data_IF_855213586988
#
_entry.id   IF_855213586988
#
_cell.length_a   1.000
_cell.length_b   1.000
_cell.length_c   1.000
_cell.angle_alpha   90.00
_cell.angle_beta   90.00
_cell.angle_gamma   90.00
#
_symmetry.space_group_name_H-M   'P 1'
#
loop_
_entity.id
_entity.type
_entity.pdbx_description
1 polymer ?
#
# COMPACT_ATOMS: atom_id res chain seq x y z
N UNK A 1 -14.82 13.54 -23.92
CA UNK A 1 -14.47 13.59 -22.22
C UNK A 1 -14.53 11.98 -21.45
N UNK A 2 -12.73 11.58 -21.37
CA UNK A 2 -12.42 10.41 -20.95
C UNK A 2 -13.01 10.26 -19.01
N UNK A 3 -13.37 9.14 -18.89
CA UNK A 3 -13.19 8.58 -17.63
C UNK A 3 -12.79 9.49 -16.40
N UNK A 4 -13.89 10.09 -15.50
CA UNK A 4 -13.53 10.56 -14.49
C UNK A 4 -14.39 8.91 -13.58
N UNK A 5 -13.33 7.84 -13.69
CA UNK A 5 -13.79 6.64 -12.89
C UNK A 5 -14.00 7.10 -11.81
N UNK A 6 -14.76 6.81 -10.85
CA UNK A 6 -15.14 6.93 -9.42
C UNK A 6 -14.41 5.18 -9.44
N UNK A 7 -13.28 4.98 -8.73
CA UNK A 7 -12.17 4.30 -8.18
C UNK A 7 -11.21 4.91 -7.42
N UNK A 8 -11.36 5.84 -6.73
CA UNK A 8 -10.19 6.37 -5.58
C UNK A 8 -10.28 5.82 -4.81
N UNK A 9 -10.46 4.44 -4.53
CA UNK A 9 -10.36 3.48 -3.21
C UNK A 9 -8.86 2.71 -3.30
N UNK A 10 -8.14 2.45 -2.08
CA UNK A 10 -6.75 1.92 -2.42
C UNK A 10 -7.47 0.28 -2.11
N UNK A 11 -7.25 -0.21 -3.83
CA UNK A 11 -7.75 -1.57 -3.94
C UNK A 11 -7.21 -2.73 -3.34
N UNK A 12 -8.01 -3.49 -3.04
CA UNK A 12 -7.65 -4.12 -1.15
C UNK A 12 -7.78 -6.13 -2.08
N UNK A 13 -6.82 -6.56 -1.57
CA UNK A 13 -6.38 -7.38 -2.22
C UNK A 13 -7.09 -8.90 -1.71
N UNK A 14 -7.77 -8.39 -0.47
CA UNK A 14 -8.95 -9.85 -0.49
C UNK A 14 -9.71 -10.47 -1.44
N UNK A 15 -9.99 -11.91 -1.35
CA UNK A 15 -11.11 -12.53 -2.26
C UNK A 15 -12.13 -11.46 -2.00
N UNK A 16 -12.55 -10.49 -1.10
CA UNK A 16 -14.26 -9.93 -0.75
C UNK A 16 -13.68 -8.53 -1.72
N UNK A 17 -15.03 -8.00 -2.12
CA UNK A 17 -15.03 -6.33 -2.06
C UNK A 17 -14.79 -5.65 -0.92
N UNK A 18 -13.68 -4.59 -1.02
CA UNK A 18 -13.17 -3.42 -0.17
C UNK A 18 -14.67 -3.17 0.33
N UNK A 19 -14.66 -2.77 1.78
CA UNK A 19 -15.31 -1.77 2.23
C UNK A 19 -14.56 -0.61 2.98
N UNK A 20 -14.64 0.67 2.53
CA UNK A 20 -13.45 1.57 3.20
C UNK A 20 -14.38 1.90 4.26
N UNK A 21 -13.27 2.23 5.54
CA UNK A 21 -13.63 2.78 6.88
C UNK A 21 -14.44 3.96 6.67
N UNK A 22 -15.35 4.23 7.93
CA UNK A 22 -16.15 5.03 7.83
C UNK A 22 -15.90 6.35 9.44
N UNK A 23 -14.91 6.45 9.57
CA UNK A 23 -14.34 7.30 10.72
C UNK A 23 -14.46 9.22 10.18
N UNK A 24 -14.08 8.78 8.90
CA UNK A 24 -13.68 10.04 8.79
C UNK A 24 -12.10 10.57 9.17
N UNK A 25 -11.44 9.64 9.75
CA UNK A 25 -10.03 9.40 10.79
C UNK A 25 -9.20 8.97 10.18
N UNK A 26 -7.48 8.84 10.51
CA UNK A 26 -6.45 8.01 10.10
C UNK A 26 -7.04 6.33 10.81
N UNK A 27 -7.99 6.39 11.34
CA UNK A 27 -8.29 4.84 11.96
C UNK A 27 -8.59 4.38 10.56
N UNK A 28 -9.23 4.95 10.02
CA UNK A 28 -9.48 4.36 8.64
C UNK A 28 -8.64 3.19 8.12
N UNK A 29 -7.23 4.03 7.83
CA UNK A 29 -5.91 3.17 7.70
C UNK A 29 -5.77 1.50 7.74
N UNK A 30 -6.52 1.41 9.59
CA UNK A 30 -6.21 -0.06 9.84
C UNK A 30 -7.62 -1.19 9.04
N UNK A 31 -8.22 -0.30 8.39
CA UNK A 31 -9.41 -1.08 7.54
C UNK A 31 -8.89 -1.09 6.17
N UNK A 32 -8.30 -0.84 5.80
CA UNK A 32 -7.72 -0.34 4.51
C UNK A 32 -6.51 -1.57 4.36
N UNK A 33 -5.78 -1.24 5.90
CA UNK A 33 -4.53 -2.52 5.58
C UNK A 33 -5.03 -3.82 6.05
N UNK A 34 -6.16 -4.12 6.94
CA UNK A 34 -6.55 -5.33 6.42
C UNK A 34 -7.09 -6.21 4.99
N UNK A 35 -7.45 -4.84 4.41
CA UNK A 35 -8.10 -5.44 2.78
C UNK A 35 -6.54 -5.63 2.22
N UNK A 36 -5.88 -4.58 2.37
CA UNK A 36 -4.64 -4.40 1.80
C UNK A 36 -3.25 -5.24 2.43
N UNK A 37 -3.40 -6.08 2.81
CA UNK A 37 -2.10 -7.32 3.58
C UNK A 37 -2.35 -8.53 2.51
N UNK A 38 -1.29 -8.86 1.93
CA UNK A 38 -1.08 -9.68 1.27
C UNK A 38 -0.52 -10.90 1.66
N UNK A 39 -0.50 -10.75 2.90
CA UNK A 39 -0.36 -12.05 4.13
C UNK A 39 -2.27 -12.79 4.37
N UNK A 40 -2.69 -11.63 4.89
CA UNK A 40 -4.08 -12.42 4.80
C UNK A 40 -4.90 -11.93 3.41
N UNK A 41 -4.45 -11.85 2.97
CA UNK A 41 -4.95 -12.25 0.98
C UNK A 41 -5.06 -13.58 1.14
N UNK A 42 -3.39 -14.09 1.36
CA UNK A 42 -2.88 -15.71 1.06
C UNK A 42 -3.23 -16.47 2.32
N UNK A 43 -3.84 -16.24 2.91
CA UNK A 43 -3.92 -16.74 4.35
C UNK A 43 -5.04 -17.54 4.94
N UNK A 44 -6.15 -16.03 5.16
CA UNK A 44 -7.08 -16.19 5.69
C UNK A 44 -8.59 -16.31 4.39
N UNK A 45 -9.70 -16.49 4.59
CA UNK A 45 -11.06 -16.72 3.71
C UNK A 45 -11.44 -15.10 3.86
N UNK A 46 -11.72 -14.23 2.64
CA UNK A 46 -12.22 -13.36 2.22
C UNK A 46 -13.73 -12.66 3.09
N UNK A 47 -14.12 -13.75 3.60
CA UNK A 47 -15.38 -13.53 4.48
C UNK A 47 -14.66 -13.00 5.65
N UNK A 48 -14.10 -13.85 6.16
CA UNK A 48 -13.67 -13.54 7.74
C UNK A 48 -12.97 -11.81 7.55
N UNK A 49 -11.91 -11.69 6.44
CA UNK A 49 -11.44 -10.18 5.81
C UNK A 49 -12.15 -9.66 6.50
N UNK A 50 -13.39 -9.97 5.41
CA UNK A 50 -14.52 -8.58 5.28
C UNK A 50 -14.97 -8.66 6.84
N UNK A 51 -15.22 -9.62 7.21
CA UNK A 51 -15.84 -9.01 8.53
C UNK A 51 -14.84 -8.79 9.96
N UNK A 52 -13.43 -9.21 9.81
CA UNK A 52 -12.72 -8.22 10.73
C UNK A 52 -12.23 -6.80 10.25
N UNK A 53 -12.61 -6.56 8.90
CA UNK A 53 -11.96 -5.21 8.29
C UNK A 53 -13.94 -4.29 8.92
N UNK A 54 -14.60 -4.96 8.90
CA UNK A 54 -15.91 -4.00 9.83
C UNK A 54 -15.86 -4.07 11.26
N UNK A 55 -15.49 -5.24 11.88
CA UNK A 55 -15.11 -4.99 13.08
C UNK A 55 -13.81 -4.27 13.69
N UNK A 56 -13.41 -4.29 12.63
CA UNK A 56 -12.13 -3.12 12.86
C UNK A 56 -12.56 -1.31 12.71
N UNK A 57 -13.57 -1.37 12.09
CA UNK A 57 -14.21 0.11 11.63
C UNK A 57 -15.33 0.48 12.51
N UNK A 58 -15.82 -0.67 13.21
CA UNK A 58 -16.86 -0.96 14.37
C UNK A 58 -15.90 -0.41 15.66
N UNK A 59 -14.59 -1.08 16.12
CA UNK A 59 -14.16 -0.27 16.73
C UNK A 59 -13.48 1.09 16.72
N UNK A 60 -13.28 1.83 15.78
CA UNK A 60 -12.37 2.70 15.11
C UNK A 60 -13.90 3.98 15.38
N UNK A 61 -15.08 3.84 15.44
CA UNK A 61 -16.06 4.88 15.17
C UNK A 61 -16.62 5.06 16.88
N UNK A 62 -16.21 3.69 17.70
CA UNK A 62 -16.25 3.91 19.18
C UNK A 62 -15.20 4.72 19.64
N UNK A 63 -13.83 4.86 19.20
CA UNK A 63 -12.55 5.47 19.57
C UNK A 63 -12.90 6.76 19.05
N UNK A 64 -13.55 7.16 18.18
CA UNK A 64 -14.00 8.38 17.77
C UNK A 64 -14.83 9.26 18.47
N UNK A 65 -16.22 8.11 19.38
CA UNK A 65 -17.05 8.86 20.00
C UNK A 65 -16.14 9.20 21.16
N UNK A 66 -15.56 8.12 21.94
CA UNK A 66 -14.76 8.33 23.05
C UNK A 66 -13.66 9.86 23.47
N UNK A 67 -13.08 10.09 21.93
CA UNK A 67 -12.25 11.06 21.78
C UNK A 67 -13.25 12.46 21.56
N UNK A 68 -14.30 12.34 21.10
CA UNK A 68 -15.03 13.30 21.03
C UNK A 68 -15.91 13.48 22.23
N UNK A 69 -16.45 12.99 22.88
CA UNK A 69 -16.68 12.64 24.58
C UNK A 69 -16.06 13.60 25.58
N UNK A 70 -14.00 13.10 25.55
CA UNK A 70 -13.44 13.33 26.36
C UNK A 70 -12.48 14.37 26.03
N UNK A 71 -12.62 14.87 24.82
CA UNK A 71 -11.94 16.35 24.12
C UNK A 71 -10.54 15.88 23.68
N UNK A 72 -10.27 14.11 23.90
CA UNK A 72 -9.15 13.47 23.60
C UNK A 72 -8.61 14.07 22.08
N UNK A 73 -7.03 14.02 21.79
CA UNK A 73 -6.48 14.38 20.50
C UNK A 73 -6.95 15.79 19.64
N UNK A 74 -7.67 16.70 20.52
CA UNK A 74 -8.26 18.22 20.21
C UNK A 74 -6.62 18.63 20.07
N UNK A 75 -5.65 18.39 19.87
CA UNK A 75 -4.53 19.49 19.44
C UNK A 75 -3.83 18.59 18.84
N UNK A 76 -4.49 17.49 17.62
CA UNK A 76 -3.90 16.20 17.12
C UNK A 76 -2.36 15.59 17.69
N UNK A 77 -3.19 15.33 19.37
CA UNK A 77 -1.86 14.44 20.03
C UNK A 77 -2.92 13.72 20.94
N UNK A 78 -2.84 12.59 21.50
CA UNK A 78 -3.01 11.57 22.66
C UNK A 78 -2.21 11.69 23.83
N UNK A 79 -2.42 12.55 24.80
CA UNK A 79 -1.55 11.63 26.13
C UNK A 79 -2.45 10.55 27.04
N UNK A 80 -1.09 10.33 27.64
CA UNK A 80 -2.29 9.13 28.67
C UNK A 80 -3.11 9.43 29.35
N UNK A 81 -3.13 11.17 29.89
CA UNK A 81 -4.68 10.77 30.23
C UNK A 81 -5.76 10.98 30.08
N UNK A 82 -5.49 11.69 28.21
CA UNK A 82 -6.61 11.18 27.47
C UNK A 82 -7.16 9.89 27.18
N UNK A 83 -6.11 8.98 27.47
CA UNK A 83 -6.20 7.72 26.98
C UNK A 83 -6.92 6.90 28.21
N UNK A 84 -6.42 7.45 29.09
CA UNK A 84 -7.35 6.73 30.19
C UNK A 84 -8.65 7.40 30.68
N UNK A 85 -8.80 8.17 30.04
CA UNK A 85 -10.42 8.82 29.96
C UNK A 85 -11.24 8.45 28.86
N UNK A 86 -11.06 7.65 27.67
CA UNK A 86 -11.30 7.33 26.63
C UNK A 86 -11.90 5.98 27.05
N UNK A 87 -10.91 5.09 27.93
CA UNK A 87 -10.82 4.06 28.56
C UNK A 87 -12.09 4.08 29.20
N UNK A 88 -12.40 4.89 30.04
CA UNK A 88 -13.42 4.77 31.05
C UNK A 88 -14.67 5.17 30.48
N UNK A 89 -14.27 6.35 29.14
CA UNK A 89 -15.89 6.39 28.72
C UNK A 89 -16.40 5.21 27.81
N UNK A 90 -15.30 4.63 27.30
CA UNK A 90 -15.77 2.97 26.76
C UNK A 90 -16.72 2.24 27.37
N UNK A 91 -15.82 1.54 29.05
CA UNK A 91 -16.25 0.99 29.24
C UNK A 91 -17.08 0.95 30.06
N UNK A 92 -17.39 2.60 30.72
CA UNK A 92 -19.01 3.05 31.08
C UNK A 92 -20.33 2.54 30.21
N UNK A 93 -20.11 2.77 28.64
CA UNK A 93 -20.95 3.51 27.42
C UNK A 93 -20.90 1.87 26.87
N UNK A 94 -19.99 1.42 26.77
CA UNK A 94 -19.73 0.51 25.56
C UNK A 94 -19.33 -0.65 25.35
N UNK A 95 -18.80 -0.94 26.74
CA UNK A 95 -18.45 -2.44 26.77
C UNK A 95 -18.79 -3.58 26.33
N UNK A 96 -20.29 -3.64 26.33
CA UNK A 96 -20.58 -5.18 25.96
C UNK A 96 -20.78 -4.94 24.00
N UNK A 97 -20.82 -3.84 23.32
CA UNK A 97 -20.31 -3.37 22.37
C UNK A 97 -18.79 -3.67 21.57
N UNK A 98 -18.06 -2.99 22.65
CA UNK A 98 -16.64 -3.54 22.43
C UNK A 98 -16.03 -4.53 22.31
N UNK A 99 -16.04 -5.66 23.25
CA UNK A 99 -16.13 -7.01 23.64
C UNK A 99 -16.27 -7.74 22.05
N UNK A 100 -17.75 -7.65 21.91
CA UNK A 100 -18.26 -8.63 20.56
C UNK A 100 -17.71 -7.84 19.18
N UNK A 101 -17.33 -6.54 19.49
CA UNK A 101 -16.48 -6.46 17.66
C UNK A 101 -14.71 -6.68 18.11
N UNK A 102 -14.42 -6.55 19.66
CA UNK A 102 -12.70 -7.29 19.33
C UNK A 102 -12.66 -8.43 19.12
N UNK A 103 -13.76 -9.28 19.73
CA UNK A 103 -14.30 -10.84 19.73
C UNK A 103 -13.35 -11.17 20.37
N UNK A 104 -13.06 -12.84 19.95
CA UNK A 104 -12.71 -13.86 21.10
C UNK A 104 -11.89 -15.00 20.28
N UNK A 105 -10.72 -15.91 20.36
CA UNK A 105 -10.09 -16.91 19.53
C UNK A 105 -9.66 -17.70 20.50
N UNK A 106 -11.21 -17.78 21.49
CA UNK A 106 -10.76 -19.08 22.77
C UNK A 106 -11.50 -20.50 21.82
N UNK A 107 -11.04 -21.30 22.23
CA UNK A 107 -11.95 -22.68 22.02
C UNK A 107 -11.86 -23.00 20.27
N UNK A 108 -11.31 -22.66 19.65
CA UNK A 108 -11.28 -22.57 18.16
C UNK A 108 -11.80 -22.20 17.16
N UNK A 109 -13.01 -21.19 17.74
CA UNK A 109 -14.00 -20.08 17.01
C UNK A 109 -13.60 -18.63 17.12
N UNK A 110 -13.38 -18.05 16.30
CA UNK A 110 -12.73 -16.27 16.02
C UNK A 110 -13.86 -16.21 15.55
N UNK A 111 -14.30 -14.56 16.01
CA UNK A 111 -14.59 -13.77 16.41
C UNK A 111 -14.11 -12.37 16.23
N UNK A 112 -15.23 -11.32 15.61
CA UNK A 112 -14.93 -10.16 15.78
C UNK A 112 -13.78 -9.79 15.13
N UNK A 113 -12.75 -8.68 15.19
CA UNK A 113 -11.63 -8.64 14.95
C UNK A 113 -10.25 -9.60 14.91
N UNK A 114 -10.80 -10.39 15.58
CA UNK A 114 -9.83 -11.93 15.84
C UNK A 114 -9.82 -12.92 14.54
N UNK A 115 -10.98 -12.15 13.49
CA UNK A 115 -11.06 -13.40 12.32
C UNK A 115 -9.72 -12.77 11.63
N UNK A 116 -9.23 -11.79 11.37
CA UNK A 116 -7.69 -11.63 11.04
C UNK A 116 -6.59 -11.43 11.68
N UNK A 117 -6.45 -11.44 13.34
CA UNK A 117 -5.42 -11.25 14.00
C UNK A 117 -5.02 -12.73 14.42
N UNK A 118 -3.67 -12.50 13.74
CA UNK A 118 -2.99 -14.00 14.07
C UNK A 118 -3.14 -14.97 12.36
N UNK A 119 -4.16 -14.40 11.94
CA UNK A 119 -4.31 -15.12 10.62
C UNK A 119 -3.41 -14.71 9.10
N UNK A 120 -2.43 -14.40 9.41
CA UNK A 120 -1.31 -14.40 8.46
C UNK A 120 -0.83 -12.63 8.06
N UNK A 121 -1.46 -12.31 8.65
CA UNK A 121 -1.10 -10.58 8.23
C UNK A 121 0.52 -10.47 8.15
N UNK A 122 0.95 -9.92 7.44
CA UNK A 122 2.57 -9.65 7.35
C UNK A 122 3.02 -7.90 7.16
N UNK A 123 2.04 -7.40 6.90
CA UNK A 123 2.32 -5.40 7.27
C UNK A 123 3.11 -5.10 8.36
N UNK A 124 4.24 -4.40 8.06
CA UNK A 124 4.84 -3.98 9.58
C UNK A 124 4.53 -2.32 9.62
N UNK A 125 4.43 -1.86 10.80
CA UNK A 125 4.26 -0.83 11.46
C UNK A 125 5.88 -1.07 12.54
N UNK A 126 6.72 0.26 12.04
CA UNK A 126 8.33 0.33 13.36
C UNK A 126 8.76 -1.20 13.66
N UNK A 127 8.52 -1.85 12.49
CA UNK A 127 9.11 -3.51 13.35
C UNK A 127 8.06 -4.49 13.68
N UNK A 128 7.01 -4.12 14.08
CA UNK A 128 6.31 -4.86 14.41
C UNK A 128 4.88 -5.16 13.82
N UNK A 129 3.77 -6.25 13.68
CA UNK A 129 3.32 -6.84 13.05
C UNK A 129 1.88 -5.69 13.24
N UNK A 130 1.64 -4.87 12.21
CA UNK A 130 0.73 -3.66 12.08
C UNK A 130 -0.72 -4.59 12.36
N UNK A 131 -1.32 -5.77 12.10
CA UNK A 131 -2.28 -6.29 12.56
C UNK A 131 -2.68 -6.68 14.01
N UNK A 132 -1.46 -7.86 13.76
CA UNK A 132 -1.42 -8.65 15.00
C UNK A 132 -1.25 -8.10 16.32
N UNK A 133 -0.32 -7.12 16.43
CA UNK A 133 0.47 -5.84 17.43
C UNK A 133 -0.12 -4.77 17.92
N UNK A 134 0.11 -3.57 16.42
CA UNK A 134 -0.56 -2.00 16.98
C UNK A 134 -1.83 -1.92 16.38
N UNK A 135 -2.64 -2.51 15.76
CA UNK A 135 -4.01 -2.45 15.91
C UNK A 135 -5.11 -3.41 16.99
N UNK A 136 -4.17 -4.49 17.08
CA UNK A 136 -5.00 -5.43 17.82
C UNK A 136 -4.50 -4.73 19.44
N UNK A 137 -3.54 -3.81 19.50
CA UNK A 137 -2.89 -2.72 20.69
C UNK A 137 -3.74 -1.68 20.64
N UNK A 138 -4.44 -1.25 20.07
CA UNK A 138 -5.08 -0.02 19.74
C UNK A 138 -6.40 -0.34 20.18
N UNK A 139 -6.85 -1.80 19.96
CA UNK A 139 -8.12 -2.22 19.80
C UNK A 139 -8.32 -2.77 21.59
N UNK A 140 -7.46 -2.66 22.22
CA UNK A 140 -7.36 -3.38 23.59
C UNK A 140 -7.78 -1.93 24.34
N UNK A 141 -7.97 -0.88 23.71
CA UNK A 141 -8.60 0.96 24.74
C UNK A 141 -9.80 0.63 25.71
N UNK A 142 -10.15 -0.49 25.46
CA UNK A 142 -11.84 -0.75 26.12
C UNK A 142 -11.35 -1.31 27.04
N UNK A 143 -10.82 -2.15 27.03
CA UNK A 143 -10.31 -3.43 28.30
C UNK A 143 -9.80 -2.87 29.64
N UNK A 144 -9.28 -3.49 30.48
CA UNK A 144 -9.33 -3.04 31.93
C UNK A 144 -7.51 -2.76 31.92
N UNK A 145 -7.56 -1.68 32.68
CA UNK A 145 -6.23 -1.04 32.52
C UNK A 145 -5.62 -1.63 34.01
N UNK A 146 -4.48 -2.20 34.61
CA UNK A 146 -4.21 -2.50 35.20
C UNK A 146 -2.07 -1.70 35.52
N UNK A 147 -1.97 -0.75 36.59
CA UNK A 147 -0.99 0.01 36.14
C UNK A 147 -0.45 0.64 35.11
N UNK A 148 -0.12 0.04 34.30
CA UNK A 148 0.77 1.19 32.96
C UNK A 148 0.19 0.33 31.82
N UNK A 149 -0.32 -1.02 31.74
CA UNK A 149 -0.99 -1.72 31.07
C UNK A 149 -2.28 -1.61 31.03
N UNK A 150 -2.94 -1.74 29.40
CA UNK A 150 -4.16 -2.48 29.31
C UNK A 150 -4.27 -4.27 29.87
N UNK A 151 -5.57 -4.77 29.60
CA UNK A 151 -5.20 -6.12 30.03
C UNK A 151 -5.37 -6.54 29.03
N UNK A 152 -5.48 -7.91 28.38
CA UNK A 152 -6.24 -8.65 27.34
C UNK A 152 -7.79 -9.16 27.86
N UNK A 153 -8.07 -10.24 27.31
CA UNK A 153 -9.44 -10.73 27.24
C UNK A 153 -9.41 -11.43 28.72
N UNK A 154 -7.99 -12.51 28.66
CA UNK A 154 -7.32 -12.93 29.72
C UNK A 154 -7.07 -12.61 30.76
N UNK A 155 -6.42 -11.23 31.09
CA UNK A 155 -6.09 -10.42 32.28
C UNK A 155 -4.43 -10.36 32.16
N UNK A 156 -4.08 -10.74 31.44
CA UNK A 156 -2.79 -10.50 30.86
C UNK A 156 -2.12 -9.63 30.36
N UNK A 157 -1.07 -8.65 30.37
CA UNK A 157 -0.40 -7.42 30.03
C UNK A 157 -0.56 -7.13 28.16
N UNK A 158 -0.76 -6.52 27.76
CA UNK A 158 -0.54 -6.15 26.67
C UNK A 158 -0.20 -4.26 26.17
N UNK A 159 -0.32 -3.69 25.85
CA UNK A 159 0.05 -2.55 25.03
C UNK A 159 0.42 -1.50 26.46
N UNK A 160 0.87 -0.77 26.35
CA UNK A 160 1.63 0.40 28.17
C UNK A 160 0.67 1.42 27.11
N UNK A 161 -0.16 2.02 28.27
CA UNK A 161 -0.80 3.40 28.31
C UNK A 161 0.01 4.25 27.54
N UNK A 162 1.51 4.85 27.50
CA UNK A 162 2.34 5.19 26.55
C UNK A 162 2.28 5.08 24.85
N UNK A 163 2.21 3.16 24.82
CA UNK A 163 2.55 3.07 23.60
C UNK A 163 1.10 3.53 22.48
N UNK A 164 0.24 3.30 23.76
CA UNK A 164 -1.26 3.35 23.62
C UNK A 164 -1.85 5.09 22.82
N UNK A 165 -0.54 6.10 23.46
CA UNK A 165 -1.12 7.59 22.67
C UNK A 165 0.26 7.39 22.08
N UNK A 166 0.93 6.95 22.07
CA UNK A 166 1.74 7.02 20.40
C UNK A 166 1.06 6.29 19.12
N UNK A 167 0.60 5.37 19.50
CA UNK A 167 -0.50 4.75 18.27
C UNK A 167 -1.54 5.42 17.98
N UNK A 168 -2.38 6.33 18.82
CA UNK A 168 -3.17 6.95 18.83
C UNK A 168 -3.48 7.45 17.89
N UNK A 169 -1.78 9.16 18.26
CA UNK A 169 -1.78 10.28 17.73
C UNK A 169 -1.19 9.90 16.28
N UNK A 170 -0.43 8.85 15.83
CA UNK A 170 -0.28 8.42 14.50
C UNK A 170 -1.42 7.94 13.80
N UNK A 171 -1.99 7.05 13.85
CA UNK A 171 -3.31 6.52 13.61
C UNK A 171 -4.63 7.28 13.54
N UNK A 172 -4.65 8.33 14.56
CA UNK A 172 -5.90 9.15 14.23
C UNK A 172 -6.01 10.01 13.49
N UNK A 173 -4.68 10.52 12.77
CA UNK A 173 -4.41 11.54 12.02
C UNK A 173 -4.27 11.00 10.66
N UNK A 174 -5.08 11.52 9.79
CA UNK A 174 -4.77 11.01 8.45
C UNK A 174 -3.64 11.65 7.72
N UNK A 175 -2.59 11.08 7.70
CA UNK A 175 -1.19 11.57 6.65
C UNK A 175 -1.15 11.03 5.16
N UNK A 176 -2.21 10.15 4.77
CA UNK A 176 -2.31 10.13 3.44
C UNK A 176 -3.60 9.85 2.54
N UNK A 177 -4.04 11.05 1.88
CA UNK A 177 -5.14 11.83 1.64
C UNK A 177 -5.18 11.87 -0.08
N UNK A 178 -4.39 11.77 -0.76
CA UNK A 178 -4.85 11.53 -2.03
C UNK A 178 -5.87 10.53 -2.78
N UNK A 179 -6.02 9.43 -1.93
CA UNK A 179 -6.59 8.36 -2.17
C UNK A 179 -6.17 7.94 -3.68
N UNK A 180 -4.50 7.73 -3.95
CA UNK A 180 -4.21 6.86 -4.92
C UNK A 180 -2.65 6.55 -4.15
N UNK A 181 -2.04 5.24 -5.27
CA UNK A 181 -1.33 4.64 -4.57
C UNK A 181 -0.04 5.37 -3.99
N UNK A 182 0.32 6.74 -4.41
CA UNK A 182 1.10 7.84 -3.75
C UNK A 182 1.28 7.76 -2.40
N UNK A 183 -0.13 7.05 -1.36
CA UNK A 183 -0.49 7.70 -0.44
C UNK A 183 0.73 6.47 0.36
N UNK A 184 0.97 5.38 -0.15
CA UNK A 184 1.80 4.61 0.49
C UNK A 184 3.42 4.79 0.52
N UNK A 185 3.36 6.40 0.22
CA UNK A 185 4.57 7.12 0.62
C UNK A 185 5.02 7.28 2.14
N UNK A 186 4.17 8.66 2.14
CA UNK A 186 3.64 9.17 3.54
C UNK A 186 3.29 8.00 4.44
N UNK A 187 2.48 6.83 4.44
CA UNK A 187 2.70 5.31 5.02
C UNK A 187 4.09 4.92 5.58
N UNK A 188 4.26 4.30 4.36
CA UNK A 188 6.07 4.03 4.87
C UNK A 188 7.57 4.65 5.76
N UNK A 189 6.71 6.59 5.06
CA UNK A 189 7.73 6.77 6.45
C UNK A 189 7.16 7.40 7.45
N UNK A 190 5.63 6.76 8.20
CA UNK A 190 5.36 6.80 9.21
C UNK A 190 5.42 5.33 9.88
N UNK A 191 6.28 4.12 9.06
CA UNK A 191 5.99 2.79 9.55
C UNK A 191 7.60 3.09 9.61
N UNK A 192 8.43 3.79 9.22
CA UNK A 192 9.91 3.35 8.90
C UNK A 192 10.76 3.06 10.36
N UNK A 193 11.20 2.26 10.62
CA UNK A 193 11.75 1.96 11.61
C UNK A 193 12.86 2.46 11.97
N UNK A 194 13.66 2.71 11.29
CA UNK A 194 14.83 3.83 11.04
C UNK A 194 14.36 5.34 11.87
N UNK A 195 13.48 6.21 11.29
CA UNK A 195 13.16 7.03 11.65
C UNK A 195 12.95 7.34 13.17
N UNK A 196 11.81 6.22 13.50
CA UNK A 196 11.47 6.04 14.41
C UNK A 196 12.86 5.74 15.93
N UNK A 197 13.94 5.66 15.66
CA UNK A 197 14.79 4.82 16.56
C UNK A 197 16.15 6.34 15.98
N UNK A 198 15.28 7.36 15.93
CA UNK A 198 16.02 8.85 15.17
C UNK A 198 15.84 10.33 15.18
N UNK A 199 14.63 10.42 15.13
CA UNK A 199 13.98 11.71 15.16
C UNK A 199 12.55 11.47 16.16
N UNK A 200 11.78 12.74 16.40
CA UNK A 200 10.35 12.77 16.90
C UNK A 200 9.38 12.19 16.16
N UNK A 201 8.58 11.43 17.17
CA UNK A 201 7.03 11.24 16.03
C UNK A 201 6.99 12.65 15.49
N UNK A 202 6.76 13.32 16.04
CA UNK A 202 6.63 14.98 15.57
C UNK A 202 7.15 15.75 13.86
N UNK A 203 8.33 14.80 14.18
CA UNK A 203 9.08 14.96 12.85
C UNK A 203 8.90 14.07 11.56
N UNK A 204 8.42 13.26 12.30
CA UNK A 204 7.82 11.37 10.66
C UNK A 204 6.75 12.36 10.89
N UNK A 205 5.91 12.81 11.23
CA UNK A 205 4.46 12.79 10.83
C UNK A 205 4.70 14.31 9.69
N UNK A 206 5.55 15.66 10.82
CA UNK A 206 5.27 16.37 9.53
C UNK A 206 6.24 15.88 8.18
N UNK A 207 7.18 15.36 8.15
CA UNK A 207 7.55 14.66 6.93
C UNK A 207 6.97 14.03 5.81
N UNK A 208 5.57 13.18 6.72
CA UNK A 208 4.54 12.50 6.26
C UNK A 208 3.60 13.37 5.61
N UNK A 209 3.42 14.49 6.01
CA UNK A 209 2.37 15.32 5.86
C UNK A 209 2.77 16.06 4.70
N UNK A 210 4.23 17.11 4.33
CA UNK A 210 5.01 17.45 3.43
C UNK A 210 5.04 16.46 2.20
N UNK A 211 5.24 15.38 2.00
CA UNK A 211 5.19 13.77 1.49
C UNK A 211 3.79 13.84 0.74
N UNK A 212 2.27 13.63 1.70
CA UNK A 212 1.05 14.20 0.87
C UNK A 212 1.14 15.75 0.30
N UNK A 213 1.42 16.16 0.82
CA UNK A 213 1.37 17.85 0.13
C UNK A 213 1.98 17.65 -0.67
N UNK A 214 2.95 17.09 -1.48
CA UNK A 214 3.47 16.67 -2.50
C UNK A 214 3.01 16.36 -3.57
N UNK A 215 2.84 14.66 -2.68
CA UNK A 215 1.26 14.02 -4.21
C UNK A 215 0.77 14.71 -4.33
N UNK A 216 -0.39 15.33 -3.31
CA UNK A 216 -1.27 16.48 -4.22
C UNK A 216 -0.85 17.33 -4.88
N UNK A 217 0.05 17.90 -5.10
CA UNK A 217 1.08 18.62 -6.21
C UNK A 217 1.31 17.71 -7.51
N UNK A 218 1.27 16.35 -7.43
CA UNK A 218 1.71 15.83 -8.06
C UNK A 218 0.37 15.15 -9.03
N UNK A 219 -0.73 14.52 -8.30
CA UNK A 219 -1.82 13.98 -8.75
C UNK A 219 -2.41 15.56 -9.88
N UNK A 220 -2.72 16.77 -9.23
CA UNK A 220 -2.74 18.07 -9.22
C UNK A 220 -1.96 18.08 -11.02
N UNK A 221 -0.50 17.82 -11.19
CA UNK A 221 -0.16 18.13 -12.06
C UNK A 221 -0.16 16.87 -13.32
N UNK A 222 -0.69 15.62 -12.58
CA UNK A 222 -1.30 14.61 -14.09
C UNK A 222 -2.80 15.09 -14.77
N UNK A 223 -3.64 15.17 -13.63
CA UNK A 223 -5.03 15.84 -13.97
C UNK A 223 -4.77 17.25 -14.80
N UNK A 224 -3.71 17.49 -14.75
CA UNK A 224 -3.59 19.04 -15.64
C UNK A 224 -3.34 18.87 -16.98
N UNK A 225 -2.22 18.03 -16.90
CA UNK A 225 -1.33 17.52 -18.11
C UNK A 225 -1.51 16.50 -19.07
N UNK A 226 -2.37 15.33 -18.06
CA UNK A 226 -2.58 14.15 -18.82
C UNK A 226 -1.76 13.60 -19.10
N UNK A 227 -1.12 13.36 -17.77
CA UNK A 227 0.52 12.80 -18.13
C UNK A 227 0.08 11.16 -17.71
N UNK A 228 -0.33 10.53 -17.53
CA UNK A 228 -0.75 9.23 -17.33
C UNK A 228 -2.28 8.75 -17.77
N UNK A 229 -2.70 9.52 -19.14
CA UNK A 229 -4.07 9.41 -19.52
C UNK A 229 -3.88 7.60 -20.50
N UNK A 230 -2.63 7.46 -20.64
CA UNK A 230 -2.48 5.88 -21.49
C UNK A 230 -1.95 5.13 -20.57
N UNK A 231 -2.32 4.97 -19.42
CA UNK A 231 -1.49 4.64 -18.18
C UNK A 231 -0.33 4.03 -18.44
N UNK A 232 0.76 5.05 -18.46
CA UNK A 232 1.96 5.12 -18.72
C UNK A 232 2.39 6.43 -18.04
N UNK A 233 3.41 6.86 -17.15
CA UNK A 233 3.98 8.47 -17.54
C UNK A 233 5.03 8.19 -17.48
N UNK A 234 5.51 9.10 -18.76
CA UNK A 234 6.64 9.20 -19.41
C UNK A 234 7.88 9.86 -19.16
N UNK A 235 9.23 10.09 -19.25
CA UNK A 235 10.00 11.09 -19.00
C UNK A 235 9.20 12.16 -19.82
N UNK A 236 8.32 12.57 -21.10
CA UNK A 236 7.61 13.57 -21.52
C UNK A 236 6.35 14.22 -20.98
N UNK A 237 6.04 13.45 -20.13
CA UNK A 237 4.97 13.41 -19.01
C UNK A 237 5.73 14.39 -17.74
N UNK A 238 7.17 13.88 -17.41
CA UNK A 238 7.35 14.68 -16.27
C UNK A 238 7.44 16.23 -16.48
N UNK A 239 8.40 15.99 -17.77
CA UNK A 239 8.62 17.65 -18.61
C UNK A 239 7.14 18.57 -18.53
N UNK A 240 5.99 17.74 -18.39
CA UNK A 240 4.88 18.79 -18.84
C UNK A 240 4.33 18.93 -17.45
N UNK A 241 4.46 17.79 -16.51
CA UNK A 241 4.12 18.07 -15.20
C UNK A 241 4.98 19.04 -14.65
N UNK A 242 6.56 19.46 -14.56
CA UNK A 242 7.14 20.37 -14.10
C UNK A 242 7.13 21.31 -14.55
N UNK A 243 6.71 21.68 -15.83
CA UNK A 243 6.30 22.88 -16.68
C UNK A 243 5.00 23.22 -16.17
N UNK A 244 4.08 22.68 -15.60
CA UNK A 244 2.93 23.15 -15.24
C UNK A 244 3.06 23.43 -13.53
N UNK A 245 3.98 22.77 -12.66
CA UNK A 245 4.47 23.03 -11.44
C UNK A 245 4.89 24.81 -11.50
N UNK A 246 6.13 24.83 -12.32
CA UNK A 246 6.71 25.74 -12.13
C UNK A 246 6.11 27.25 -13.08
N UNK A 247 5.15 26.81 -13.84
CA UNK A 247 4.19 28.11 -14.91
C UNK A 247 3.52 29.07 -13.76
N UNK A 248 3.09 28.60 -12.55
CA UNK A 248 2.49 29.23 -11.37
C UNK A 248 3.60 29.43 -10.34
N UNK A 249 3.30 30.83 -9.83
CA UNK A 249 4.42 31.18 -8.83
C UNK A 249 4.04 30.47 -7.13
N UNK A 250 2.85 31.04 -7.21
CA UNK A 250 2.54 30.18 -6.34
C UNK A 250 2.23 29.04 -5.60
N UNK A 251 2.19 27.56 -7.12
CA UNK A 251 2.37 26.74 -7.01
C UNK A 251 3.81 26.25 -6.66
N UNK A 252 4.58 26.94 -7.41
CA UNK A 252 6.04 26.53 -6.95
C UNK A 252 6.33 26.99 -5.70
N UNK A 253 5.63 28.00 -5.26
CA UNK A 253 5.71 28.27 -3.76
C UNK A 253 5.64 27.50 -2.31
N UNK A 254 4.32 27.08 -3.30
CA UNK A 254 3.67 25.83 -1.77
C UNK A 254 4.39 24.53 -1.90
N UNK A 255 5.31 23.77 -3.36
CA UNK A 255 6.20 23.11 -3.59
C UNK A 255 7.36 22.93 -2.77
N UNK A 256 7.91 24.47 -3.28
CA UNK A 256 9.56 24.74 -2.19
C UNK A 256 9.18 24.30 -0.48
N UNK A 257 8.08 25.08 -0.15
CA UNK A 257 7.84 24.55 1.34
C UNK A 257 7.59 23.48 1.73
N UNK A 258 6.69 22.54 0.87
CA UNK A 258 6.20 21.27 1.19
C UNK A 258 8.01 20.34 1.13
N UNK A 259 8.31 20.24 -0.33
CA UNK A 259 9.81 20.09 -0.18
C UNK A 259 10.64 20.66 1.25
N UNK A 260 11.15 21.77 1.88
CA UNK A 260 11.70 21.57 2.76
C UNK A 260 13.00 22.44 2.48
N UNK A 261 14.03 22.35 3.20
CA UNK A 261 15.30 22.67 3.13
C UNK A 261 15.91 22.82 4.68
N UNK A 262 17.30 22.07 4.69
CA UNK A 262 18.22 21.78 5.46
C UNK A 262 18.77 23.09 5.84
N UNK A 263 19.21 24.39 5.39
CA UNK A 263 19.96 25.37 5.51
C UNK A 263 20.26 25.67 7.21
N UNK A 264 21.26 25.97 7.42
CA UNK A 264 20.90 26.51 8.53
C UNK A 264 21.18 25.29 10.19
N UNK A 265 20.66 24.50 9.95
CA UNK A 265 20.25 23.63 10.90
C UNK A 265 19.11 23.24 11.77
N UNK A 266 17.87 23.99 10.66
CA UNK A 266 16.80 24.00 10.95
C UNK A 266 16.07 22.44 9.51
N UNK A 267 15.51 21.81 10.06
CA UNK A 267 15.24 20.76 8.82
C UNK A 267 13.57 21.60 8.73
N UNK A 268 12.68 21.55 7.92
CA UNK A 268 11.57 21.99 7.25
C UNK A 268 10.82 20.89 6.12
N UNK A 269 9.52 20.89 6.22
CA UNK A 269 9.09 19.86 4.77
C UNK A 269 9.06 18.60 5.08
N UNK A 270 9.77 17.76 3.73
CA UNK A 270 9.76 16.77 3.38
C UNK A 270 11.58 16.49 4.05
N UNK A 271 12.52 17.63 4.01
CA UNK A 271 13.70 17.40 5.31
C UNK A 271 13.55 16.41 6.55
N UNK A 272 12.38 17.10 6.96
CA UNK A 272 12.47 16.71 8.09
C UNK A 272 12.78 15.21 8.61
N UNK A 273 12.40 14.25 7.51
CA UNK A 273 12.82 12.89 7.21
C UNK A 273 14.13 12.52 6.67
N UNK A 274 14.18 13.09 5.53
CA UNK A 274 15.23 12.88 4.61
C UNK A 274 16.58 13.49 5.22
N UNK A 275 17.63 11.69 4.98
CA UNK A 275 19.06 11.72 6.00
C UNK A 275 18.82 11.57 7.22
N UNK A 276 17.62 11.11 7.88
CA UNK A 276 17.34 11.09 9.28
C UNK A 276 17.17 9.69 9.74
N UNK A 277 17.50 8.95 9.03
CA UNK A 277 18.52 7.78 9.33
C UNK A 277 16.39 6.84 9.09
N UNK A 278 16.15 6.70 8.07
CA UNK A 278 15.22 5.87 7.43
C UNK A 278 16.08 4.52 6.63
N UNK A 279 15.37 3.76 6.87
CA UNK A 279 15.95 2.40 6.32
C UNK A 279 15.41 1.66 5.26
N UNK A 280 13.91 1.42 5.67
CA UNK A 280 13.44 1.54 4.57
C UNK A 280 13.38 0.84 2.73
N UNK A 281 13.85 0.08 2.46
CA UNK A 281 14.43 -0.33 0.89
C UNK A 281 13.27 -0.60 -0.19
N UNK A 282 13.27 0.73 -1.31
CA UNK A 282 12.96 0.29 -2.51
C UNK A 282 13.94 0.19 -3.77
N UNK A 283 13.75 -0.49 -4.88
CA UNK A 283 14.53 -0.91 -6.04
C UNK A 283 15.82 -1.24 -5.65
N UNK A 284 16.22 -1.79 -4.49
CA UNK A 284 17.84 -1.65 -3.85
C UNK A 284 18.35 -0.66 -3.13
N UNK A 285 17.59 0.64 -3.42
CA UNK A 285 17.38 1.68 -2.58
C UNK A 285 16.78 2.28 -1.44
N UNK A 286 17.51 3.32 -0.70
CA UNK A 286 16.55 4.32 0.40
C UNK A 286 15.08 4.41 -0.14
N UNK A 287 14.20 3.92 0.26
CA UNK A 287 13.09 4.49 0.05
C UNK A 287 12.89 6.85 0.47
N UNK A 288 13.29 7.00 1.44
CA UNK A 288 13.30 8.32 1.65
C UNK A 288 14.10 9.50 0.93
N UNK A 289 15.27 8.54 1.43
CA UNK A 289 16.70 9.38 1.10
C UNK A 289 16.90 9.51 -0.67
N UNK A 290 15.51 8.38 -1.31
CA UNK A 290 16.37 8.41 -2.92
C UNK A 290 15.57 8.24 -3.78
N UNK A 291 13.97 6.99 -3.17
CA UNK A 291 13.19 7.06 -3.87
C UNK A 291 11.91 8.37 -4.22
N UNK A 292 11.65 8.43 -2.82
CA UNK A 292 10.48 9.70 -2.25
C UNK A 292 11.28 10.93 -2.64
N UNK A 293 12.63 11.24 -2.30
CA UNK A 293 13.28 12.40 -2.78
C UNK A 293 13.78 12.43 -4.19
N UNK A 294 13.85 11.49 -4.76
CA UNK A 294 13.86 11.88 -6.45
C UNK A 294 12.43 12.11 -7.19
N UNK A 295 11.79 11.14 -6.95
CA UNK A 295 9.72 11.78 -6.97
C UNK A 295 9.77 12.99 -6.89
N UNK A 296 9.90 13.35 -5.40
CA UNK A 296 9.45 14.90 -4.79
C UNK A 296 10.70 16.06 -5.15
N UNK A 297 11.70 16.10 -6.61
CA UNK A 297 12.57 16.87 -7.01
C UNK A 297 11.52 17.56 -8.08
N UNK A 298 10.33 16.31 -8.81
CA UNK A 298 9.88 16.77 -9.82
C UNK A 298 9.52 18.69 -10.09
N UNK A 299 9.61 19.50 -9.12
CA UNK A 299 9.05 20.91 -9.30
C UNK A 299 10.16 21.86 -9.80
N UNK A 300 11.46 21.24 -9.59
CA UNK A 300 13.06 21.82 -9.40
C UNK A 300 13.11 21.63 -11.39
N UNK A 301 14.29 22.68 -11.50
CA UNK A 301 14.85 22.74 -12.90
C UNK A 301 15.22 21.24 -13.42
N UNK A 302 14.97 21.38 -15.01
CA UNK A 302 15.16 19.93 -15.87
C UNK A 302 16.50 20.49 -16.19
N UNK A 303 17.59 19.64 -16.31
CA UNK A 303 18.88 19.84 -16.81
C UNK A 303 19.47 18.08 -17.40
N UNK A 304 19.89 18.25 -18.78
CA UNK A 304 20.39 16.65 -19.28
C UNK A 304 19.41 15.76 -19.19
N UNK A 305 18.12 15.57 -19.11
CA UNK A 305 17.83 14.98 -18.86
C UNK A 305 17.28 14.31 -16.99
N UNK A 306 17.58 15.00 -16.06
CA UNK A 306 17.75 14.98 -14.61
C UNK A 306 16.97 16.01 -14.27
N UNK A 307 16.35 15.97 -13.09
CA UNK A 307 15.95 16.83 -12.07
C UNK A 307 17.03 17.49 -11.61
N UNK A 308 17.37 18.73 -11.56
CA UNK A 308 18.27 19.09 -10.28
C UNK A 308 17.28 19.27 -9.13
N UNK A 309 18.84 19.37 -7.42
CA UNK A 309 18.14 19.76 -6.48
C UNK A 309 18.29 21.05 -6.01
N UNK A 310 17.99 21.47 -5.13
CA UNK A 310 17.54 23.15 -4.05
C UNK A 310 18.87 23.82 -4.46
N UNK A 311 20.52 23.30 -4.60
CA UNK A 311 21.44 24.52 -5.09
C UNK A 311 21.97 23.91 -6.85
N UNK A 312 21.13 23.32 -7.54
CA UNK A 312 21.21 23.38 -9.11
C UNK A 312 21.87 21.90 -9.19
N UNK A 313 22.50 21.10 -8.36
CA UNK A 313 23.01 19.71 -8.60
C UNK A 313 22.30 18.71 -9.37
N UNK A 314 22.81 17.82 -10.28
CA UNK A 314 21.87 16.98 -10.85
C UNK A 314 21.49 16.10 -9.68
N UNK A 315 20.10 15.73 -9.85
CA UNK A 315 19.49 14.09 -8.81
C UNK A 315 19.39 13.59 -9.75
N UNK A 316 17.71 13.15 -9.96
CA UNK A 316 17.75 11.68 -10.58
C UNK A 316 17.11 11.77 -12.11
N UNK A 317 17.43 10.85 -12.87
CA UNK A 317 16.95 10.92 -14.06
C UNK A 317 15.32 10.58 -13.82
N UNK A 318 14.66 11.48 -15.56
CA UNK A 318 13.63 11.44 -15.97
C UNK A 318 13.14 9.89 -16.00
N UNK A 319 13.71 9.14 -16.48
CA UNK A 319 13.41 7.58 -16.93
C UNK A 319 12.98 7.29 -15.08
N UNK A 320 14.13 7.35 -14.43
CA UNK A 320 13.76 6.39 -12.79
C UNK A 320 12.95 7.17 -12.24
N UNK A 321 13.02 8.41 -12.20
CA UNK A 321 11.35 8.93 -11.85
C UNK A 321 10.26 8.59 -12.55
N UNK A 322 10.43 8.48 -13.52
CA UNK A 322 8.79 7.64 -13.98
C UNK A 322 8.77 6.36 -13.67
N UNK A 323 9.48 5.54 -13.67
CA UNK A 323 9.88 4.46 -13.16
C UNK A 323 9.37 4.14 -11.95
N UNK A 324 9.66 5.11 -11.00
CA UNK A 324 9.09 4.95 -9.73
C UNK A 324 7.89 5.70 -9.66
N UNK A 325 7.08 6.51 -10.15
CA UNK A 325 5.86 7.25 -10.85
C UNK A 325 4.96 5.96 -10.97
N UNK A 326 5.35 5.52 -12.05
CA UNK A 326 4.69 4.23 -12.60
C UNK A 326 4.44 3.60 -11.50
N UNK A 327 5.23 3.38 -10.59
CA UNK A 327 5.33 1.99 -9.18
C UNK A 327 4.16 2.28 -8.92
N UNK A 328 4.43 3.22 -7.91
CA UNK A 328 3.56 4.34 -6.91
C UNK A 328 2.28 4.70 -7.56
N UNK A 329 1.78 5.36 -8.75
CA UNK A 329 0.48 5.46 -8.60
C UNK A 329 0.00 5.14 -10.20
N UNK A 330 0.11 4.59 -10.84
CA UNK A 330 -0.64 3.50 -12.25
C UNK A 330 -0.51 2.33 -11.69
N UNK A 331 -2.00 2.08 -12.30
CA UNK A 331 -2.82 0.95 -11.89
C UNK A 331 -2.46 0.18 -13.18
N UNK A 332 -2.23 -1.19 -13.52
CA UNK A 332 -1.45 -2.21 -14.39
C UNK A 332 -2.74 -2.59 -14.24
N UNK A 333 -3.77 -3.10 -13.08
CA UNK A 333 -4.80 -4.08 -13.33
C UNK A 333 -5.91 -3.63 -14.14
N UNK A 334 -6.17 -4.23 -15.36
CA UNK A 334 -7.05 -4.11 -16.26
C UNK A 334 -8.23 -4.64 -16.60
N UNK A 335 -8.08 -5.52 -15.85
CA UNK A 335 -9.82 -7.13 -16.27
C UNK A 335 -10.64 -6.71 -15.56
N UNK A 336 -10.94 -6.25 -14.45
CA UNK A 336 -11.99 -6.40 -13.43
C UNK A 336 -12.27 -7.78 -13.04
N UNK A 337 -11.38 -8.14 -12.91
CA UNK A 337 -11.51 -9.87 -12.30
C UNK A 337 -10.82 -10.02 -11.63
N UNK A 338 -11.09 -11.29 -10.85
CA UNK A 338 -10.01 -11.73 -9.90
C UNK A 338 -8.30 -12.10 -9.99
N UNK A 339 -7.99 -12.00 -11.62
CA UNK A 339 -6.56 -12.30 -11.89
C UNK A 339 -5.81 -11.36 -11.88
N UNK A 340 -6.62 -9.95 -11.54
CA UNK A 340 -5.93 -8.69 -11.07
C UNK A 340 -5.04 -8.76 -9.90
N UNK A 341 -5.39 -9.58 -8.81
CA UNK A 341 -4.59 -10.02 -7.46
C UNK A 341 -3.50 -10.13 -8.03
N UNK A 342 -2.81 -10.84 -9.33
CA UNK A 342 -1.36 -11.06 -9.19
C UNK A 342 -0.41 -10.06 -9.81
N UNK A 343 -1.51 -9.31 -10.75
CA UNK A 343 -0.73 -7.65 -11.03
C UNK A 343 -0.60 -6.65 -9.86
N UNK A 344 -1.60 -6.96 -8.92
CA UNK A 344 -1.79 -6.08 -8.21
C UNK A 344 -0.27 -6.40 -6.71
N UNK A 345 -0.25 -7.87 -6.90
CA UNK A 345 0.43 -7.99 -5.85
C UNK A 345 2.21 -8.33 -6.03
N UNK A 346 1.84 -8.14 -7.69
CA UNK A 346 3.47 -7.91 -8.07
C UNK A 346 3.95 -6.16 -8.01
N UNK A 347 2.89 -5.05 -7.29
CA UNK A 347 2.98 -4.04 -7.34
C UNK A 347 3.27 -3.73 -5.89
N UNK A 348 2.88 -4.60 -5.13
CA UNK A 348 2.40 -4.33 -3.44
C UNK A 348 3.83 -5.47 -2.90
N UNK A 349 3.77 -6.09 -3.21
CA UNK A 349 4.95 -7.27 -2.49
C UNK A 349 6.23 -6.91 -2.47
N UNK A 350 6.52 -7.00 -0.62
CA UNK A 350 7.67 -6.04 -0.12
C UNK A 350 8.80 -6.73 -0.53
N UNK A 351 9.13 -8.07 -0.91
CA UNK A 351 10.35 -8.94 -1.66
C UNK A 351 10.60 -7.99 -2.77
N UNK A 352 9.88 -8.30 -3.73
CA UNK A 352 9.90 -7.73 -4.82
C UNK A 352 10.66 -6.21 -5.16
N UNK A 353 9.63 -5.30 -4.17
CA UNK A 353 9.62 -4.05 -4.17
C UNK A 353 11.22 -3.34 -3.34
N UNK A 354 11.81 -4.44 -2.69
CA UNK A 354 13.14 -4.32 -2.26
C UNK A 354 14.21 -5.11 -2.60
N UNK A 355 13.90 -6.13 -3.52
CA UNK A 355 15.02 -6.28 -4.25
C UNK A 355 15.16 -5.90 -5.86
N UNK A 356 13.82 -5.18 -6.97
CA UNK A 356 13.50 -5.77 -7.87
C UNK A 356 13.63 -4.33 -8.63
N UNK A 357 14.27 -4.04 -9.50
CA UNK A 357 14.02 -2.19 -9.62
C UNK A 357 12.55 -1.55 -10.06
N UNK A 358 11.88 -0.54 -10.25
CA UNK A 358 10.59 -0.10 -10.24
C UNK A 358 10.04 -0.38 -11.65
N UNK A 359 11.32 -0.12 -12.77
CA UNK A 359 10.78 -0.39 -14.51
C UNK A 359 10.58 -2.16 -14.47
N UNK A 360 10.92 -2.91 -13.86
CA UNK A 360 10.86 -4.54 -14.22
C UNK A 360 10.08 -5.26 -13.82
N UNK A 361 9.44 -4.49 -12.51
CA UNK A 361 7.97 -4.58 -11.90
C UNK A 361 7.23 -3.74 -12.78
N UNK A 362 7.42 -3.09 -13.36
CA UNK A 362 6.23 -1.92 -14.00
C UNK A 362 5.67 -3.04 -15.21
N UNK A 363 7.21 -3.50 -15.76
CA UNK A 363 7.15 -4.74 -17.15
C UNK A 363 6.56 -5.65 -16.64
N UNK A 364 6.72 -6.52 -15.71
CA UNK A 364 6.11 -7.60 -14.96
C UNK A 364 4.88 -7.55 -15.26
N UNK A 365 4.24 -6.57 -14.18
CA UNK A 365 2.97 -6.41 -14.13
C UNK A 365 2.29 -6.10 -14.81
N UNK A 366 2.83 -5.25 -16.60
CA UNK A 366 2.36 -4.98 -17.66
C UNK A 366 2.09 -6.64 -18.35
N UNK A 367 3.16 -7.67 -17.97
CA UNK A 367 3.35 -8.60 -18.80
C UNK A 367 2.29 -9.78 -17.91
N UNK A 368 1.73 -9.51 -16.77
CA UNK A 368 0.75 -10.56 -15.83
C UNK A 368 -0.73 -10.16 -16.70
N UNK A 369 -0.81 -8.51 -16.71
CA UNK A 369 -2.16 -7.67 -17.21
C UNK A 369 -2.62 -8.33 -18.64
N UNK A 370 -1.94 -8.68 -19.30
CA UNK A 370 -1.89 -8.92 -20.71
C UNK A 370 -1.73 -10.15 -20.59
N UNK A 371 -1.18 -10.74 -20.02
CA UNK A 371 -1.67 -12.16 -19.97
C UNK A 371 -3.13 -12.62 -19.18
N UNK A 372 -3.42 -12.09 -18.47
CA UNK A 372 -5.42 -12.15 -17.61
C UNK A 372 -6.34 -11.62 -18.65
N UNK A 373 -5.82 -11.24 -19.77
CA UNK A 373 -6.27 -10.79 -20.62
C UNK A 373 -6.49 -11.80 -21.53
N UNK A 374 -5.79 -12.15 -22.08
CA UNK A 374 -5.34 -13.48 -23.09
C UNK A 374 -6.46 -15.17 -22.41
N UNK A 375 -6.17 -14.80 -21.28
CA UNK A 375 -6.71 -16.24 -20.24
C UNK A 375 -8.37 -15.83 -20.08
N UNK A 376 -8.69 -14.18 -20.27
CA UNK A 376 -10.60 -14.24 -20.14
C UNK A 376 -10.77 -14.69 -21.62
N UNK A 377 -10.20 -14.16 -22.59
CA UNK A 377 -10.24 -14.29 -24.07
C UNK A 377 -10.43 -15.99 -23.71
N UNK A 378 -9.67 -17.03 -24.03
CA UNK A 378 -9.72 -17.83 -23.76
C UNK A 378 -10.67 -18.96 -22.96
N UNK A 379 -11.29 -17.95 -21.55
CA UNK A 379 -12.11 -19.07 -21.06
C UNK A 379 -13.56 -18.67 -21.96
N UNK A 380 -13.84 -17.55 -22.32
CA UNK A 380 -14.99 -17.53 -22.83
C UNK A 380 -14.90 -17.94 -24.52
N UNK A 381 -13.68 -18.54 -24.92
CA UNK A 381 -13.85 -19.06 -26.18
C UNK A 381 -13.81 -20.25 -26.23
N UNK A 382 -13.81 -21.29 -24.64
CA UNK A 382 -14.16 -22.35 -24.68
C UNK A 382 -15.15 -22.80 -23.43
N UNK A 383 -15.83 -21.57 -23.15
CA UNK A 383 -16.61 -21.56 -22.19
C UNK A 383 -16.28 -22.14 -21.34
N UNK A 384 -15.31 -21.86 -20.47
CA UNK A 384 -14.57 -22.35 -19.32
C UNK A 384 -15.69 -21.68 -18.24
N UNK A 385 -15.68 -22.42 -17.20
CA UNK A 385 -16.64 -21.55 -15.86
C UNK A 385 -17.72 -21.41 -16.02
N UNK A 386 -18.28 -21.90 -16.72
CA UNK A 386 -19.88 -21.87 -17.10
C UNK A 386 -20.57 -22.74 -15.95
N UNK A 387 -20.05 -23.44 -15.27
CA UNK A 387 -20.77 -23.85 -14.34
C UNK A 387 -20.36 -23.36 -12.57
N UNK A 388 -19.54 -22.76 -12.61
CA UNK A 388 -18.71 -21.63 -11.65
C UNK A 388 -17.09 -22.38 -11.52
N UNK A 389 -16.71 -23.62 -12.28
CA UNK A 389 -15.55 -24.03 -12.36
C UNK A 389 -14.52 -24.39 -13.39
N UNK A 390 -13.13 -23.68 -12.95
CA UNK A 390 -12.65 -24.18 -14.35
C UNK A 390 -11.81 -25.66 -14.07
N UNK A 391 -11.96 -26.59 -15.04
CA UNK A 391 -11.32 -28.18 -14.74
C UNK A 391 -9.83 -28.08 -16.17
N UNK A 392 -9.54 -29.64 -15.28
CA UNK A 392 -8.22 -29.53 -16.11
C UNK A 392 -8.34 -30.00 -17.54
N UNK A 393 -9.64 -30.04 -17.86
CA UNK A 393 -10.42 -30.09 -19.33
C UNK A 393 -10.59 -28.81 -19.95
N UNK A 394 -11.17 -27.97 -19.47
CA UNK A 394 -10.80 -26.80 -19.59
C UNK A 394 -9.67 -26.20 -20.24
N UNK A 395 -8.58 -26.49 -18.75
CA UNK A 395 -7.81 -25.46 -18.99
C UNK A 395 -6.57 -26.61 -20.09
N UNK A 396 -6.87 -27.40 -20.72
CA UNK A 396 -6.61 -28.58 -21.51
C UNK A 396 -6.84 -27.66 -23.25
N UNK A 397 -8.06 -27.34 -23.52
CA UNK A 397 -9.04 -26.85 -24.37
C UNK A 397 -8.33 -25.81 -24.78
N UNK A 398 -8.03 -24.75 -23.79
CA UNK A 398 -7.52 -23.48 -23.25
C UNK A 398 -5.72 -23.54 -24.11
N UNK A 399 -5.18 -24.21 -23.54
CA UNK A 399 -3.84 -24.59 -23.85
C UNK A 399 -3.50 -25.15 -25.35
N UNK A 400 -4.89 -25.96 -25.88
CA UNK A 400 -4.91 -25.99 -27.28
C UNK A 400 -5.08 -25.16 -28.13
N UNK A 401 -5.98 -23.77 -27.92
CA UNK A 401 -6.46 -23.03 -28.62
C UNK A 401 -5.14 -21.66 -28.53
N UNK A 402 -4.60 -21.39 -27.89
CA UNK A 402 -3.05 -21.14 -27.95
C UNK A 402 -2.45 -21.48 -28.51
N UNK A 403 -1.86 -22.71 -28.32
CA UNK A 403 -1.11 -23.23 -29.42
C UNK A 403 -1.64 -23.85 -31.09
N UNK A 404 -2.48 -23.62 -31.19
CA UNK A 404 -3.04 -23.86 -32.79
C UNK A 404 -2.89 -22.35 -33.28
N UNK A 405 -2.89 -21.21 -32.75
CA UNK A 405 -2.60 -19.70 -33.51
C UNK A 405 -1.75 -19.32 -33.16
N UNK A 406 -0.48 -19.33 -34.58
CA UNK A 406 0.86 -18.73 -34.12
C UNK A 406 1.21 -17.34 -33.58
N UNK A 407 -0.19 -16.75 -33.94
CA UNK A 407 0.34 -15.19 -33.41
C UNK A 407 0.18 -15.21 -32.47
N UNK A 408 -0.82 -15.68 -31.49
CA UNK A 408 -1.21 -15.39 -30.33
C UNK A 408 -0.72 -16.72 -29.40
N UNK A 409 0.63 -17.96 -30.15
CA UNK A 409 1.02 -18.22 -29.49
C UNK A 409 2.90 -17.75 -29.00
N UNK A 410 2.93 -16.84 -30.44
CA UNK A 410 4.23 -16.03 -30.11
C UNK A 410 4.36 -14.40 -29.37
N UNK A 411 2.82 -13.72 -28.98
CA UNK A 411 2.49 -12.97 -28.25
C UNK A 411 2.82 -13.42 -27.02
N UNK A 412 1.97 -15.12 -26.62
CA UNK A 412 1.67 -15.66 -25.08
C UNK A 412 3.43 -15.82 -24.84
N UNK A 413 4.35 -16.18 -25.79
CA UNK A 413 5.69 -16.62 -25.44
C UNK A 413 6.91 -15.37 -25.43
N UNK A 414 6.05 -14.24 -26.23
CA UNK A 414 6.85 -12.61 -25.45
C UNK A 414 6.76 -12.09 -24.16
N UNK A 415 5.25 -12.38 -23.38
CA UNK A 415 4.86 -12.31 -22.47
C UNK A 415 5.49 -12.88 -21.26
N UNK A 416 5.82 -14.42 -22.07
CA UNK A 416 6.39 -15.01 -20.65
C UNK A 416 7.56 -15.00 -20.66
N UNK A 417 8.57 -14.33 -22.02
CA UNK A 417 9.51 -14.03 -21.77
C UNK A 417 10.84 -15.00 -21.62
N UNK A 418 12.02 -14.29 -21.55
CA UNK A 418 12.95 -15.46 -21.88
C UNK A 418 13.72 -14.81 -20.53
N UNK A 419 14.69 -15.75 -20.05
CA UNK A 419 15.81 -15.99 -18.76
C UNK A 419 17.07 -16.11 -19.11
N UNK A 420 17.20 -16.57 -20.21
CA UNK A 420 18.54 -17.30 -20.80
C UNK A 420 19.04 -16.12 -21.17
N UNK A 421 20.88 -16.35 -21.49
CA UNK A 421 21.99 -15.33 -21.80
C UNK A 421 21.74 -14.12 -20.43
N UNK A 422 20.92 -13.75 -19.77
CA UNK A 422 21.48 -12.80 -18.38
C UNK A 422 20.43 -11.89 -18.60
N UNK A 423 19.59 -11.76 -19.51
CA UNK A 423 18.67 -10.60 -19.31
C UNK A 423 17.45 -11.23 -19.54
N UNK A 424 16.74 -10.73 -18.89
CA UNK A 424 15.31 -11.19 -18.50
C UNK A 424 14.00 -10.06 -18.71
N UNK A 425 12.98 -10.65 -19.82
CA UNK A 425 12.12 -9.57 -20.38
C UNK A 425 10.77 -10.38 -19.92
N UNK A 426 9.60 -9.73 -20.28
CA UNK A 426 7.93 -10.12 -20.27
C UNK A 426 7.99 -10.55 -18.52
N UNK A 427 7.22 -11.62 -18.30
CA UNK A 427 6.30 -11.68 -16.72
C UNK A 427 7.93 -12.05 -15.99
N UNK A 428 9.38 -12.59 -16.94
CA UNK A 428 10.27 -13.66 -16.01
C UNK A 428 11.27 -11.96 -15.54
N UNK A 429 10.91 -10.87 -16.01
CA UNK A 429 11.35 -9.94 -15.02
C UNK A 429 11.05 -9.49 -12.93
N UNK A 430 10.09 -10.55 -13.32
CA UNK A 430 9.40 -10.42 -11.64
C UNK A 430 9.50 -11.90 -10.88
N UNK A 431 10.29 -12.85 -11.93
CA UNK A 431 9.93 -14.16 -11.22
C UNK A 431 11.69 -14.54 -11.09
N UNK A 432 11.47 -14.96 -9.97
CA UNK A 432 12.45 -15.62 -8.75
C UNK A 432 13.66 -14.23 -8.52
N UNK A 433 12.92 -12.93 -8.44
CA UNK A 433 13.43 -11.28 -8.31
C UNK A 433 13.64 -10.96 -6.43
N UNK A 434 12.87 -11.44 -5.89
CA UNK A 434 12.44 -11.39 -4.62
C UNK A 434 11.33 -11.40 -3.98
N UNK A 435 10.60 -11.82 -4.88
CA UNK A 435 8.63 -12.46 -4.42
C UNK A 435 8.69 -13.16 -3.44
N UNK A 436 7.59 -12.29 -2.48
CA UNK A 436 7.95 -13.13 -1.05
C UNK A 436 5.99 -13.23 -0.29
N UNK A 437 5.19 -12.87 -1.43
CA UNK A 437 4.22 -13.01 -1.33
C UNK A 437 3.67 -14.66 -1.19
N UNK A 438 2.98 -15.57 -0.18
CA UNK A 438 2.58 -16.63 -0.68
C UNK A 438 1.10 -16.62 -0.41
N UNK A 439 0.57 -17.47 -1.93
CA UNK A 439 -1.39 -17.94 -1.62
C UNK A 439 -0.84 -19.19 -1.43
N UNK A 440 -1.99 -20.44 -0.76
CA UNK A 440 -1.80 -21.11 -0.96
C UNK A 440 -0.82 -21.58 -0.30
N UNK A 441 -0.44 -21.42 0.18
CA UNK A 441 1.02 -21.65 0.98
C UNK A 441 2.35 -22.10 -0.18
N UNK A 442 1.92 -21.39 -1.03
CA UNK A 442 3.06 -21.57 -2.27
C UNK A 442 3.63 -20.10 -2.82
N UNK A 443 4.89 -19.73 -3.53
CA UNK A 443 5.25 -18.47 -3.61
C UNK A 443 3.88 -17.94 -5.35
N UNK A 444 3.18 -16.89 -4.64
CA UNK A 444 2.25 -16.20 -5.39
C UNK A 444 2.58 -15.45 -7.20
N UNK A 445 4.22 -15.43 -7.05
CA UNK A 445 4.53 -14.64 -8.38
C UNK A 445 5.42 -16.19 -9.02
N UNK A 446 6.21 -16.67 -8.43
CA UNK A 446 7.35 -17.76 -8.57
C UNK A 446 6.79 -19.03 -8.89
N UNK A 447 5.64 -19.26 -8.08
CA UNK A 447 4.57 -20.51 -8.65
C UNK A 447 3.54 -20.96 -8.57
N UNK A 448 2.70 -19.87 -8.18
CA UNK A 448 1.38 -19.73 -8.68
C UNK A 448 0.57 -19.30 -10.01
N UNK A 449 1.19 -17.60 -10.04
CA UNK A 449 0.91 -17.12 -11.31
C UNK A 449 1.87 -17.53 -12.20
N UNK A 450 3.22 -17.79 -11.94
CA UNK A 450 4.05 -18.98 -13.21
C UNK A 450 3.40 -19.79 -13.64
N UNK A 451 2.99 -20.45 -12.65
CA UNK A 451 1.88 -21.92 -13.90
C UNK A 451 0.79 -21.73 -14.07
N UNK A 452 0.01 -20.67 -13.95
CA UNK A 452 -1.12 -20.13 -14.75
C UNK A 452 -0.55 -19.64 -16.08
N UNK A 453 0.74 -18.84 -16.10
CA UNK A 453 1.00 -18.86 -17.38
C UNK A 453 2.08 -19.22 -17.78
N UNK A 454 2.32 -20.43 -17.47
CA UNK A 454 2.89 -21.56 -18.22
C UNK A 454 1.45 -22.40 -18.85
N UNK A 455 1.17 -21.51 -19.36
CA UNK A 455 -0.27 -22.26 -20.71
C UNK A 455 0.67 -22.10 -21.65
N UNK A 456 -0.10 -22.63 -22.41
CA UNK A 456 0.48 -22.62 -24.38
C UNK A 456 1.66 -23.30 -24.35
N UNK A 457 2.79 -24.04 -23.27
CA UNK A 457 3.90 -24.39 -23.66
C UNK A 457 3.70 -26.28 -23.48
N UNK A 458 4.63 -27.05 -23.58
CA UNK A 458 4.61 -28.53 -23.91
C UNK A 458 4.17 -29.13 -22.31
N UNK A 459 3.02 -29.29 -22.64
CA UNK A 459 2.88 -30.28 -21.01
C UNK A 459 3.22 -31.67 -21.51
#
# INVERSE_FOLDING_TARGET
>A
MPNVGTSNQVKTYSLAEPVPGTTGTGLDQFVNYIFADNGLAGATDGRDIVKGAAAANGLSLLIVEAANATGAGADGKFTVEEVVAMNQYIRANHLTEWTALHGDDEGGEETGFHLVQNDGSTTQYRGQNLVNTVADGVFHLGFEIQGNNFLNEDGDANATLQQMSEWLTQFYTDHSTTLTGLDRIPDLIMADKGLDCRISDADIAGGADAANGINHLIVDAIAATGAAADNEISAADLVAMNAYVRGDAARLADFVELHGDDEGGAETGFHLVQNDGANTQYFGQNLVNTVADGMYHFGFEIENGRFENEDGDANATLEDVADWMNYFFVDHSTTGTGLDRIVDVIKTDTGLAKNTNAGDINDGAKAADAFNHIILDQVAAVNANADGWITAEDLRAMNTNIRADADLLAEWTELHGDDEGGAETGFHLVQNDGASTNYFGKNLVNTVADGIYHMGFVI
#
